data_IF_971176027470
#
_entry.id   IF_971176027470
#
_cell.length_a   1.000
_cell.length_b   1.000
_cell.length_c   1.000
_cell.angle_alpha   90.00
_cell.angle_beta   90.00
_cell.angle_gamma   90.00
#
_symmetry.space_group_name_H-M   'P 1'
#
loop_
_entity.id
_entity.type
_entity.pdbx_description
1 polymer ?
#
# COMPACT_ATOMS: atom_id res chain seq x y z
N UNK A 1 13.08 -25.20 50.08
CA UNK A 1 13.83 -24.38 51.08
C UNK A 1 13.39 -23.16 50.78
N UNK A 2 12.82 -22.31 51.95
CA UNK A 2 12.08 -20.73 51.12
C UNK A 2 13.42 -19.94 51.44
N UNK A 3 13.98 -18.45 51.26
CA UNK A 3 14.36 -17.80 51.00
C UNK A 3 13.54 -16.53 50.66
N UNK A 4 13.36 -15.64 51.30
CA UNK A 4 12.59 -14.66 51.20
C UNK A 4 13.49 -13.34 51.66
N UNK A 5 13.48 -12.09 50.51
CA UNK A 5 14.16 -11.04 50.92
C UNK A 5 13.41 -9.76 50.39
N UNK A 6 12.88 -9.00 51.33
CA UNK A 6 12.16 -8.27 51.77
C UNK A 6 12.64 -6.61 51.34
N UNK A 7 11.52 -5.57 50.98
CA UNK A 7 11.31 -4.50 51.33
C UNK A 7 12.83 -3.68 52.09
N UNK A 8 13.12 -2.23 50.76
CA UNK A 8 13.40 -1.10 51.48
C UNK A 8 12.58 -0.21 50.45
N UNK A 9 11.44 0.51 51.36
CA UNK A 9 11.02 1.98 50.70
C UNK A 9 12.15 2.76 51.26
N UNK A 10 12.65 4.13 50.61
CA UNK A 10 12.72 5.34 51.20
C UNK A 10 11.88 6.45 50.74
N UNK A 11 11.29 6.97 51.21
CA UNK A 11 10.99 8.09 51.33
C UNK A 11 11.74 9.33 51.81
N UNK A 12 12.08 10.04 51.12
CA UNK A 12 12.48 11.65 51.83
C UNK A 12 11.26 13.03 51.00
N UNK A 13 10.43 13.45 51.82
CA UNK A 13 9.97 14.76 51.53
C UNK A 13 10.51 15.96 52.41
N UNK A 14 10.65 17.24 51.92
CA UNK A 14 10.93 18.20 52.04
C UNK A 14 10.93 19.27 51.53
N UNK A 15 10.75 20.54 51.40
CA UNK A 15 9.54 21.44 51.99
C UNK A 15 9.67 22.69 50.71
N UNK A 16 8.16 23.25 51.40
CA UNK A 16 7.79 24.51 50.60
C UNK A 16 8.91 25.40 51.96
N UNK A 17 9.29 26.79 50.82
CA UNK A 17 9.14 28.03 51.43
C UNK A 17 8.29 28.80 50.82
N UNK A 18 7.37 29.32 51.17
CA UNK A 18 6.83 31.07 50.76
C UNK A 18 7.62 32.30 51.40
N UNK A 19 7.99 32.96 51.04
CA UNK A 19 8.14 34.00 51.13
C UNK A 19 7.64 35.38 50.13
N UNK A 20 6.51 36.28 50.42
CA UNK A 20 6.14 37.45 49.83
C UNK A 20 6.87 38.89 50.18
N UNK A 21 6.28 39.84 49.19
CA UNK A 21 6.44 41.29 49.66
C UNK A 21 7.64 41.76 48.48
N UNK A 22 7.39 42.67 48.28
CA UNK A 22 7.70 43.82 47.86
C UNK A 22 7.67 45.04 46.83
N UNK A 23 6.67 45.76 46.31
CA UNK A 23 7.19 46.86 45.45
C UNK A 23 8.44 47.73 45.35
N UNK A 24 8.15 48.16 44.35
CA UNK A 24 8.22 49.53 43.24
C UNK A 24 8.99 50.08 42.23
N UNK A 25 9.16 49.96 41.15
CA UNK A 25 9.80 50.79 40.33
C UNK A 25 11.63 51.15 40.01
N UNK A 26 11.81 51.28 39.12
CA UNK A 26 11.87 52.32 37.85
C UNK A 26 13.13 51.39 36.88
N UNK A 27 12.82 51.91 35.54
CA UNK A 27 13.12 51.74 34.26
C UNK A 27 14.56 51.68 34.25
N UNK A 28 15.11 50.47 33.53
CA UNK A 28 15.90 50.87 32.02
C UNK A 28 16.32 49.57 31.44
N UNK A 29 16.05 49.87 30.38
CA UNK A 29 15.95 49.12 28.81
C UNK A 29 17.76 48.19 28.97
N UNK A 30 17.46 47.13 28.79
CA UNK A 30 18.31 45.95 28.16
C UNK A 30 17.92 44.97 27.52
N UNK A 31 18.50 44.69 26.51
CA UNK A 31 18.52 43.67 25.39
C UNK A 31 18.25 42.33 26.34
N UNK A 32 17.34 41.36 26.36
CA UNK A 32 16.54 40.32 26.74
C UNK A 32 16.93 39.42 25.46
N UNK A 33 17.69 38.62 24.71
CA UNK A 33 17.64 37.52 24.11
C UNK A 33 16.57 36.40 25.12
N UNK A 34 15.75 36.74 24.31
CA UNK A 34 14.89 35.35 24.79
C UNK A 34 15.24 34.12 23.68
N UNK A 35 16.24 33.22 24.85
CA UNK A 35 16.30 31.85 24.07
C UNK A 35 14.66 31.50 24.67
N UNK A 36 13.92 31.58 23.18
CA UNK A 36 12.55 30.84 23.43
C UNK A 36 12.90 29.40 23.07
N UNK A 37 12.77 28.65 24.30
CA UNK A 37 12.79 27.39 23.96
C UNK A 37 11.35 27.04 23.50
N UNK A 38 11.04 26.97 21.96
CA UNK A 38 9.92 26.53 21.87
C UNK A 38 9.52 25.34 21.97
N UNK A 39 9.13 24.51 23.39
CA UNK A 39 8.23 23.08 23.55
C UNK A 39 7.10 23.25 22.09
N UNK A 40 7.48 23.00 20.75
CA UNK A 40 6.66 22.71 19.96
C UNK A 40 5.77 21.75 20.73
N UNK A 41 4.33 21.86 20.54
CA UNK A 41 3.07 21.58 21.03
C UNK A 41 3.28 20.23 20.55
N UNK A 42 2.81 19.03 20.98
CA UNK A 42 2.35 17.87 20.04
C UNK A 42 1.15 17.87 18.88
N UNK A 43 1.48 17.39 17.79
CA UNK A 43 0.56 17.72 16.26
C UNK A 43 0.40 16.30 16.39
N UNK A 44 -1.16 16.03 16.39
CA UNK A 44 -1.98 14.40 16.52
C UNK A 44 -2.82 14.76 15.13
N UNK A 45 -2.45 13.96 14.24
CA UNK A 45 -3.58 14.11 13.08
C UNK A 45 -4.48 12.86 12.98
N UNK A 46 -5.59 12.49 12.46
CA UNK A 46 -6.61 11.79 12.28
C UNK A 46 -6.01 11.07 10.64
N UNK A 47 -6.06 10.07 10.75
CA UNK A 47 -5.81 9.47 9.20
C UNK A 47 -7.03 8.01 8.94
N UNK A 48 -7.15 7.83 8.40
CA UNK A 48 -8.51 6.93 8.28
C UNK A 48 -7.32 5.87 6.99
N UNK A 49 -8.64 4.56 7.22
CA UNK A 49 -7.90 3.68 6.34
C UNK A 49 -9.30 2.85 5.75
N UNK A 50 -9.42 2.69 4.96
CA UNK A 50 -10.10 1.45 3.84
C UNK A 50 -9.40 0.43 3.46
N UNK A 51 -10.26 -1.17 3.28
CA UNK A 51 -9.20 -2.03 2.09
C UNK A 51 -10.37 -3.26 3.16
N UNK A 52 -10.24 -4.34 2.10
CA UNK A 52 -10.98 -5.96 1.91
C UNK A 52 -10.65 -6.15 3.23
N UNK A 53 -10.69 -5.84 4.49
CA UNK A 53 -10.74 -6.58 5.80
C UNK A 53 -11.28 -7.65 5.83
N UNK A 54 -12.25 -8.47 4.85
CA UNK A 54 -13.05 -9.64 4.58
C UNK A 54 -13.18 -9.67 3.22
N UNK A 55 -13.92 -11.21 3.31
CA UNK A 55 -13.86 -11.36 1.78
C UNK A 55 -12.78 -11.81 0.96
N UNK A 56 -12.95 -12.15 -0.70
CA UNK A 56 -11.97 -12.99 -1.20
C UNK A 56 -10.47 -12.11 -1.70
N UNK A 57 -10.44 -10.73 -1.03
CA UNK A 57 -9.51 -9.70 -1.24
C UNK A 57 -8.71 -9.50 -0.22
N UNK A 58 -9.08 -10.29 1.04
CA UNK A 58 -8.86 -9.74 2.76
C UNK A 58 -7.21 -9.67 2.83
N UNK A 59 -6.51 -10.60 1.82
CA UNK A 59 -5.07 -10.70 1.97
C UNK A 59 -4.52 -8.98 2.14
N UNK A 60 -4.86 -8.59 0.83
CA UNK A 60 -4.59 -7.52 0.61
C UNK A 60 -4.51 -6.47 1.68
N UNK A 61 -6.20 -6.71 2.46
CA UNK A 61 -6.77 -5.01 3.18
C UNK A 61 -5.86 -5.17 4.77
N UNK A 62 -5.63 -6.30 4.49
CA UNK A 62 -5.26 -6.86 5.93
C UNK A 62 -4.03 -6.68 5.78
N UNK A 63 -2.96 -6.96 4.82
CA UNK A 63 -1.75 -6.34 5.08
C UNK A 63 -1.43 -4.77 5.04
N UNK A 64 -2.58 -3.80 3.92
CA UNK A 64 -2.23 -2.67 4.38
C UNK A 64 -2.64 -1.89 5.35
N UNK A 65 -3.34 -2.33 6.18
CA UNK A 65 -4.11 -2.00 7.39
C UNK A 65 -2.85 -2.34 8.98
N UNK A 66 -2.40 -3.51 8.71
CA UNK A 66 -1.10 -4.02 9.50
C UNK A 66 0.41 -3.01 9.01
N UNK A 67 0.50 -3.01 7.98
CA UNK A 67 1.44 -2.07 7.43
C UNK A 67 1.62 -0.73 7.75
N UNK A 68 0.26 0.09 7.50
CA UNK A 68 -0.01 0.87 8.01
C UNK A 68 0.16 1.23 9.54
N UNK A 69 -0.66 0.52 10.42
CA UNK A 69 -0.75 0.74 11.71
C UNK A 69 0.58 0.52 12.39
N UNK A 70 1.59 -0.86 11.91
CA UNK A 70 3.15 -0.98 12.49
C UNK A 70 4.02 0.73 12.34
N UNK A 71 3.89 1.46 10.97
CA UNK A 71 4.27 2.63 10.93
C UNK A 71 4.07 3.41 11.96
N UNK A 72 2.25 3.46 12.43
CA UNK A 72 1.95 4.79 13.17
C UNK A 72 2.66 4.24 14.69
N UNK A 73 2.50 2.81 15.04
CA UNK A 73 2.60 2.42 16.15
C UNK A 73 4.35 3.00 16.65
N UNK A 74 5.18 2.56 15.66
CA UNK A 74 6.51 3.27 15.38
C UNK A 74 6.59 4.80 15.68
N UNK A 75 6.22 5.85 14.78
CA UNK A 75 6.17 7.12 15.01
C UNK A 75 5.31 7.42 16.48
N UNK A 76 4.19 6.96 17.05
CA UNK A 76 3.96 7.34 18.06
C UNK A 76 4.92 7.16 19.14
N UNK A 77 5.28 5.90 19.00
CA UNK A 77 6.58 5.45 20.17
C UNK A 77 7.60 6.08 20.04
N UNK A 78 7.96 6.92 19.37
CA UNK A 78 9.01 8.04 18.81
C UNK A 78 9.51 9.27 20.09
N UNK A 79 9.94 10.20 19.86
CA UNK A 79 10.31 11.05 20.76
C UNK A 79 9.38 12.66 19.24
N UNK A 80 9.13 12.04 18.46
CA UNK A 80 8.72 12.68 17.76
C UNK A 80 7.30 13.32 18.14
N UNK A 81 7.24 15.09 17.58
CA UNK A 81 6.30 15.68 18.52
C UNK A 81 4.69 15.66 17.10
N UNK A 82 5.29 14.74 16.06
CA UNK A 82 4.03 14.34 15.16
C UNK A 82 3.73 12.92 15.65
N UNK A 83 2.14 12.79 15.73
CA UNK A 83 1.31 11.56 16.60
C UNK A 83 0.15 11.58 15.54
N UNK A 84 -0.04 10.28 15.49
CA UNK A 84 -1.20 9.76 14.64
C UNK A 84 -2.19 8.99 15.25
N UNK A 85 -3.44 9.44 15.12
CA UNK A 85 -4.78 8.66 15.68
C UNK A 85 -5.25 7.86 14.59
N UNK A 86 -5.68 6.41 14.49
CA UNK A 86 -5.40 5.41 12.90
C UNK A 86 -6.86 4.56 13.43
N UNK A 87 -7.74 4.60 12.09
CA UNK A 87 -9.07 4.08 12.10
C UNK A 87 -8.82 3.30 10.65
N UNK A 88 -9.43 2.12 10.85
CA UNK A 88 -9.68 1.25 9.58
C UNK A 88 -11.00 0.85 9.78
N UNK A 89 -11.64 0.77 8.48
CA UNK A 89 -12.85 0.32 8.08
C UNK A 89 -12.64 -1.06 6.89
N UNK A 90 -13.68 -2.02 7.38
CA UNK A 90 -13.99 -2.84 5.70
C UNK A 90 -14.78 -2.46 4.91
N UNK A 91 -13.95 -2.23 3.64
CA UNK A 91 -15.28 -2.13 2.29
C UNK A 91 -15.23 -3.44 1.46
N UNK A 92 -14.90 -4.44 2.02
CA UNK A 92 -14.88 -5.07 1.12
C UNK A 92 -14.41 -5.84 -0.44
N UNK A 93 -13.78 -4.60 -0.73
CA UNK A 93 -13.31 -4.53 -1.85
C UNK A 93 -14.68 -3.95 -2.98
N UNK A 94 -15.83 -3.30 -2.13
CA UNK A 94 -16.90 -2.99 -3.14
C UNK A 94 -16.79 -1.58 -2.61
N UNK A 95 -17.42 -0.92 -4.11
CA UNK A 95 -17.71 0.54 -4.70
C UNK A 95 -18.56 1.35 -3.42
N UNK A 96 -19.64 0.77 -3.28
CA UNK A 96 -20.78 1.17 -1.91
C UNK A 96 -20.15 1.20 -0.43
N UNK A 97 -19.50 0.16 0.07
CA UNK A 97 -19.26 0.04 0.94
C UNK A 97 -17.89 0.82 1.21
N UNK A 98 -17.19 1.14 0.18
CA UNK A 98 -16.07 1.96 0.29
C UNK A 98 -16.18 3.27 0.98
N UNK A 99 -17.25 4.04 0.19
CA UNK A 99 -18.00 5.29 0.27
C UNK A 99 -18.69 5.63 1.68
N UNK A 100 -19.39 4.33 2.29
CA UNK A 100 -19.92 4.27 3.03
C UNK A 100 -18.53 4.39 4.43
N UNK A 101 -17.74 3.65 4.49
CA UNK A 101 -16.48 3.59 5.10
C UNK A 101 -15.89 4.97 5.31
N UNK A 102 -15.79 5.91 3.60
CA UNK A 102 -15.08 7.33 4.08
C UNK A 102 -16.13 8.13 4.99
N UNK A 103 -17.01 7.90 4.93
CA UNK A 103 -18.07 9.05 5.27
C UNK A 103 -18.01 8.61 6.59
N UNK A 104 -18.24 7.18 7.06
CA UNK A 104 -17.90 6.82 8.76
C UNK A 104 -16.56 7.35 9.34
N UNK A 105 -15.60 7.68 8.21
CA UNK A 105 -14.09 8.40 8.66
C UNK A 105 -14.35 10.06 9.09
N UNK A 106 -15.01 10.26 8.19
CA UNK A 106 -14.85 11.75 8.17
C UNK A 106 -16.25 12.26 9.41
N UNK A 107 -17.23 11.52 9.54
CA UNK A 107 -17.66 11.67 11.06
C UNK A 107 -17.10 11.31 11.94
N UNK A 108 -16.38 11.14 12.15
CA UNK A 108 -15.23 10.65 13.29
C UNK A 108 -13.97 11.84 13.33
N UNK A 109 -13.99 12.60 11.90
CA UNK A 109 -13.11 13.99 11.87
C UNK A 109 -11.89 13.46 11.32
N UNK A 110 -11.60 12.18 10.39
CA UNK A 110 -10.47 11.85 9.93
C UNK A 110 -10.17 13.30 8.65
N UNK A 111 -8.95 13.54 8.83
CA UNK A 111 -7.88 14.30 7.79
C UNK A 111 -7.15 14.08 6.89
N UNK A 112 -6.52 12.45 6.52
CA UNK A 112 -6.01 12.02 5.68
C UNK A 112 -6.61 10.84 5.67
N UNK A 113 -6.97 10.35 4.17
CA UNK A 113 -7.51 9.23 3.78
C UNK A 113 -6.39 8.29 3.22
N UNK A 114 -5.97 7.44 3.52
CA UNK A 114 -4.98 5.97 3.64
C UNK A 114 -5.73 5.12 3.17
N UNK A 115 -5.49 4.78 1.84
CA UNK A 115 -6.72 3.96 1.15
C UNK A 115 -7.39 4.18 -0.33
N UNK A 116 -8.69 3.99 -0.57
CA UNK A 116 -9.00 2.42 -0.56
C UNK A 116 -7.73 1.97 -0.90
N UNK A 117 -7.90 0.48 -0.64
CA UNK A 117 -6.72 -0.73 -0.92
C UNK A 117 -7.25 -1.20 -2.52
N UNK A 118 -8.01 -1.34 -2.61
CA UNK A 118 -8.60 -1.98 -4.55
C UNK A 118 -8.71 -0.46 -5.28
N UNK A 119 -8.46 -1.16 -6.76
CA UNK A 119 -8.67 -0.20 -7.58
C UNK A 119 -10.24 0.70 -7.43
N UNK A 120 -11.20 -0.16 -7.80
CA UNK A 120 -12.94 -0.10 -7.79
C UNK A 120 -12.93 0.52 -6.63
N UNK A 121 -13.07 0.17 -5.42
CA UNK A 121 -12.81 0.34 -4.14
C UNK A 121 -12.49 2.76 -4.34
N UNK A 122 -11.28 2.73 -4.69
CA UNK A 122 -10.44 3.89 -4.59
C UNK A 122 -11.45 4.51 -5.40
N UNK A 123 -11.55 4.14 -6.67
CA UNK A 123 -12.49 5.14 -7.59
C UNK A 123 -13.61 5.93 -7.48
N UNK A 124 -14.17 5.03 -6.67
CA UNK A 124 -15.73 5.15 -5.93
C UNK A 124 -15.84 6.27 -5.20
N UNK A 125 -14.50 6.29 -4.08
CA UNK A 125 -14.22 7.55 -3.17
C UNK A 125 -13.31 8.56 -3.63
N UNK A 126 -12.57 8.29 -4.75
CA UNK A 126 -11.92 9.32 -5.17
C UNK A 126 -12.56 11.05 -5.47
N UNK A 127 -14.10 10.55 -5.79
CA UNK A 127 -14.85 11.84 -6.49
C UNK A 127 -15.21 12.68 -4.82
N UNK A 128 -15.34 12.38 -3.86
CA UNK A 128 -15.61 12.33 -2.73
C UNK A 128 -14.54 12.82 -2.07
N UNK A 129 -13.25 12.68 -2.09
CA UNK A 129 -12.24 13.33 -1.20
C UNK A 129 -12.02 14.24 -1.87
N UNK A 130 -12.08 14.54 -3.83
CA UNK A 130 -11.89 15.56 -4.43
C UNK A 130 -12.88 16.58 -4.07
N UNK A 131 -14.32 16.58 -3.74
CA UNK A 131 -15.31 17.54 -3.42
C UNK A 131 -15.45 18.10 -2.08
N UNK A 132 -14.60 17.19 -1.21
CA UNK A 132 -14.68 17.28 0.27
C UNK A 132 -13.13 17.97 0.19
N UNK A 133 -12.02 18.15 -0.29
CA UNK A 133 -10.50 18.12 -0.14
C UNK A 133 -9.87 17.61 0.90
N UNK A 134 -10.60 16.47 0.84
CA UNK A 134 -9.79 15.28 1.73
C UNK A 134 -8.54 14.56 1.15
N UNK A 135 -7.17 14.76 1.45
CA UNK A 135 -5.97 14.36 1.09
C UNK A 135 -5.93 12.69 0.75
N UNK A 136 -5.84 12.18 -0.24
CA UNK A 136 -6.03 10.76 -0.29
C UNK A 136 -4.82 10.41 -1.19
N UNK A 137 -4.21 8.99 -0.11
CA UNK A 137 -3.18 8.53 -0.78
C UNK A 137 -3.41 7.03 -0.57
N UNK A 138 -3.38 6.30 -1.89
CA UNK A 138 -3.66 4.92 -1.83
C UNK A 138 -2.15 3.79 -2.10
N UNK A 139 -2.17 3.68 -1.19
CA UNK A 139 -1.45 2.24 -1.26
C UNK A 139 -1.05 1.30 -2.28
N UNK A 140 -2.00 0.95 -2.95
CA UNK A 140 -2.29 -0.06 -3.68
C UNK A 140 -3.17 0.01 -5.21
N UNK A 141 -3.94 0.83 -4.81
CA UNK A 141 -4.86 1.15 -6.55
C UNK A 141 -4.69 1.40 -7.16
N UNK A 142 -3.54 0.63 -8.36
CA UNK A 142 -3.06 1.11 -9.39
C UNK A 142 -3.67 2.06 -11.02
N UNK A 143 -4.74 1.73 -10.66
CA UNK A 143 -5.48 1.92 -12.49
C UNK A 143 -5.12 3.69 -12.11
N UNK A 144 -4.82 4.70 -13.21
CA UNK A 144 -4.48 5.98 -13.51
C UNK A 144 -6.21 6.50 -13.26
N UNK A 145 -7.24 5.66 -13.28
CA UNK A 145 -8.89 6.37 -13.10
C UNK A 145 -9.32 7.02 -11.81
N UNK A 146 -8.22 6.31 -11.10
CA UNK A 146 -7.99 6.75 -9.45
C UNK A 146 -7.71 8.44 -9.32
N UNK A 147 -6.65 8.80 -10.11
CA UNK A 147 -5.98 9.70 -9.75
C UNK A 147 -6.56 11.01 -10.80
N UNK A 148 -7.06 10.64 -11.96
CA UNK A 148 -7.90 10.78 -13.24
C UNK A 148 -8.48 12.62 -12.86
N UNK A 149 -8.44 13.88 -13.50
CA UNK A 149 -9.37 14.86 -12.77
C UNK A 149 -8.70 15.30 -11.83
N UNK A 150 -8.09 14.67 -10.53
CA UNK A 150 -8.41 14.59 -9.59
C UNK A 150 -6.56 15.27 -8.41
N UNK A 151 -6.46 16.28 -8.19
CA UNK A 151 -5.42 16.94 -7.59
C UNK A 151 -5.02 16.66 -6.38
N UNK A 152 -5.87 16.04 -5.42
CA UNK A 152 -5.61 15.97 -4.25
C UNK A 152 -5.55 14.31 -3.95
N UNK A 153 -5.30 13.38 -5.12
CA UNK A 153 -5.77 12.14 -5.32
C UNK A 153 -4.04 11.29 -5.34
N UNK A 154 -3.34 10.86 -4.85
CA UNK A 154 -2.39 10.48 -4.75
C UNK A 154 -2.29 8.78 -4.93
N UNK A 155 -0.70 8.09 -5.42
CA UNK A 155 -0.78 6.36 -5.17
C UNK A 155 0.61 6.19 -5.18
N UNK A 156 1.09 5.69 -4.13
CA UNK A 156 1.96 5.42 -3.87
C UNK A 156 2.92 3.72 -4.65
N UNK A 157 1.96 2.79 -4.95
CA UNK A 157 1.88 1.87 -6.17
C UNK A 157 2.80 2.46 -7.41
N UNK A 158 3.38 1.70 -8.28
CA UNK A 158 3.28 2.00 -9.86
C UNK A 158 1.98 1.77 -10.41
N UNK A 159 2.02 2.12 -11.37
CA UNK A 159 0.50 2.52 -12.20
C UNK A 159 0.36 1.14 -12.94
N UNK A 160 -1.03 0.45 -13.54
CA UNK A 160 -1.57 -0.13 -14.02
C UNK A 160 -0.92 -0.02 -15.74
N UNK A 161 -0.69 1.33 -16.30
CA UNK A 161 0.44 1.13 -17.71
C UNK A 161 1.36 0.64 -17.19
N UNK A 162 2.59 1.21 -16.22
CA UNK A 162 3.88 0.52 -15.81
C UNK A 162 3.79 -0.92 -16.15
N UNK A 163 2.26 -1.85 -15.30
CA UNK A 163 2.31 -3.27 -14.92
C UNK A 163 2.73 -3.71 -15.97
N UNK A 164 1.60 -3.33 -17.26
CA UNK A 164 1.54 -3.56 -18.75
C UNK A 164 2.92 -3.94 -19.93
N UNK A 165 3.60 -2.43 -19.43
CA UNK A 165 4.13 -2.24 -20.69
C UNK A 165 5.70 -2.94 -19.92
N UNK A 166 5.91 -3.10 -18.35
CA UNK A 166 6.77 -3.92 -18.08
C UNK A 166 6.91 -5.59 -18.06
N UNK A 167 5.21 -6.12 -17.85
CA UNK A 167 5.39 -7.20 -18.11
C UNK A 167 5.61 -7.54 -19.65
N UNK A 168 4.99 -7.22 -20.37
CA UNK A 168 5.46 -7.54 -21.75
C UNK A 168 7.02 -7.39 -21.93
N UNK A 169 7.87 -5.95 -22.13
CA UNK A 169 8.97 -5.69 -22.03
C UNK A 169 9.73 -6.96 -21.27
N UNK A 170 9.32 -7.46 -19.98
CA UNK A 170 10.15 -8.71 -19.28
C UNK A 170 10.09 -10.19 -20.11
N UNK A 171 8.91 -10.44 -20.57
CA UNK A 171 9.09 -11.49 -21.27
C UNK A 171 9.66 -11.69 -22.36
N UNK A 172 9.25 -10.34 -23.25
CA UNK A 172 10.32 -10.71 -24.58
C UNK A 172 11.61 -10.33 -24.32
N UNK A 173 11.96 -9.90 -23.15
CA UNK A 173 13.58 -9.36 -22.91
C UNK A 173 14.73 -10.62 -22.48
N UNK A 174 13.75 -11.53 -21.89
CA UNK A 174 13.83 -12.60 -21.18
C UNK A 174 13.89 -13.86 -21.80
N UNK A 175 12.98 -13.62 -23.45
CA UNK A 175 12.56 -14.82 -24.13
C UNK A 175 11.80 -15.89 -23.74
N UNK A 176 11.19 -15.78 -22.85
CA UNK A 176 10.28 -16.54 -21.78
C UNK A 176 9.36 -17.53 -23.01
N UNK A 177 8.49 -16.82 -23.41
CA UNK A 177 8.03 -17.33 -24.57
C UNK A 177 7.59 -16.34 -25.72
N UNK A 178 6.88 -16.81 -26.53
CA UNK A 178 6.50 -16.42 -27.98
C UNK A 178 5.02 -16.20 -27.82
N UNK A 179 4.50 -17.23 -27.39
CA UNK A 179 2.39 -17.30 -27.89
C UNK A 179 2.48 -17.16 -26.39
N UNK A 180 1.22 -16.13 -26.45
CA UNK A 180 1.03 -15.80 -25.02
C UNK A 180 -0.80 -15.71 -25.10
N UNK A 181 -1.32 -16.55 -24.00
CA UNK A 181 -2.30 -16.50 -23.61
C UNK A 181 -2.62 -15.24 -22.58
N UNK A 182 -4.13 -15.00 -22.62
CA UNK A 182 -3.82 -13.71 -21.15
C UNK A 182 -5.53 -14.25 -20.87
N UNK A 183 -5.92 -14.11 -19.61
CA UNK A 183 -6.91 -14.53 -18.64
C UNK A 183 -7.23 -13.13 -17.71
N UNK A 184 -8.15 -12.49 -17.97
CA UNK A 184 -8.74 -11.29 -17.05
C UNK A 184 -9.87 -11.09 -16.70
N UNK A 185 -10.10 -10.12 -15.92
CA UNK A 185 -11.46 -9.45 -15.69
C UNK A 185 -11.83 -8.21 -16.28
N UNK A 186 -13.12 -8.54 -17.37
CA UNK A 186 -13.20 -7.08 -18.11
C UNK A 186 -13.85 -6.42 -17.46
N UNK A 187 -14.55 -6.49 -16.25
CA UNK A 187 -15.53 -5.89 -15.57
C UNK A 187 -14.58 -5.18 -14.44
N UNK A 188 -13.29 -5.26 -14.19
CA UNK A 188 -12.50 -4.54 -13.21
C UNK A 188 -11.65 -3.54 -13.93
N UNK A 189 -11.15 -2.45 -13.62
CA UNK A 189 -10.81 -1.61 -14.05
C UNK A 189 -9.12 -1.74 -13.74
N UNK A 190 -8.63 -1.98 -12.69
CA UNK A 190 -7.37 -2.81 -12.28
C UNK A 190 -6.71 -3.91 -13.67
N UNK A 191 -7.91 -4.65 -13.89
CA UNK A 191 -7.27 -5.63 -14.88
C UNK A 191 -7.54 -5.46 -16.27
N UNK A 192 -8.95 -5.13 -16.71
CA UNK A 192 -8.48 -4.63 -17.95
C UNK A 192 -8.15 -3.51 -18.24
N UNK A 193 -7.00 -2.61 -17.63
CA UNK A 193 -5.75 -1.36 -17.53
C UNK A 193 -5.06 -1.88 -17.87
N UNK A 194 -4.52 -3.16 -17.26
CA UNK A 194 -3.20 -3.87 -17.52
C UNK A 194 -3.15 -4.13 -18.69
N UNK A 195 -4.08 -5.04 -19.00
CA UNK A 195 -4.54 -5.73 -19.88
C UNK A 195 -4.20 -5.00 -21.33
N UNK A 196 -4.75 -3.81 -20.96
CA UNK A 196 -4.93 -2.70 -22.91
C UNK A 196 -3.42 -2.61 -22.75
N UNK A 197 -2.84 -2.62 -21.92
CA UNK A 197 -1.29 -2.12 -22.14
C UNK A 197 -0.64 -2.69 -22.06
N UNK A 198 -0.32 -3.93 -21.61
CA UNK A 198 0.13 -5.80 -21.85
C UNK A 198 0.12 -5.60 -23.57
N UNK A 199 -1.07 -5.40 -24.08
CA UNK A 199 -1.11 -5.67 -25.65
C UNK A 199 -0.90 -5.08 -26.52
N UNK A 200 -0.95 -3.31 -25.75
CA UNK A 200 -0.28 -2.83 -27.23
C UNK A 200 1.71 -2.88 -27.06
N UNK A 201 1.32 -3.18 -25.94
CA UNK A 201 3.45 -3.45 -25.59
C UNK A 201 4.07 -5.01 -26.30
N UNK A 202 3.16 -5.99 -26.27
CA UNK A 202 3.09 -7.22 -26.54
C UNK A 202 3.56 -7.13 -27.79
N UNK A 203 2.53 -6.42 -28.35
CA UNK A 203 2.32 -6.54 -30.44
C UNK A 203 3.59 -5.71 -30.59
N UNK A 204 4.59 -5.11 -29.81
CA UNK A 204 5.82 -3.51 -30.61
C UNK A 204 6.60 -4.59 -30.14
N UNK A 205 6.51 -5.46 -28.87
CA UNK A 205 8.02 -6.37 -28.96
C UNK A 205 7.83 -7.84 -29.87
N UNK A 206 6.62 -8.13 -30.61
CA UNK A 206 6.85 -9.11 -31.54
C UNK A 206 6.17 -10.34 -30.57
N UNK A 207 5.96 -10.51 -29.64
CA UNK A 207 5.36 -11.17 -28.86
C UNK A 207 3.30 -11.98 -29.81
N UNK A 208 2.95 -12.78 -29.87
CA UNK A 208 1.51 -13.32 -30.34
C UNK A 208 0.74 -13.21 -29.45
N UNK A 209 -0.37 -12.41 -28.98
CA UNK A 209 -1.33 -13.01 -27.85
C UNK A 209 -2.35 -14.32 -29.10
N UNK A 210 -2.08 -15.29 -28.62
CA UNK A 210 -2.76 -16.51 -29.55
C UNK A 210 -4.46 -16.68 -29.33
N UNK A 211 -4.68 -16.20 -28.01
CA UNK A 211 -6.20 -15.65 -27.08
C UNK A 211 -5.71 -14.86 -25.81
N UNK A 212 -7.50 -14.40 -25.55
CA UNK A 212 -7.66 -13.47 -24.88
C UNK A 212 -9.36 -13.60 -24.26
N UNK A 213 -9.02 -14.38 -22.64
CA UNK A 213 -9.79 -15.34 -22.38
C UNK A 213 -10.71 -13.98 -21.41
N UNK A 214 -11.55 -13.55 -21.25
CA UNK A 214 -12.31 -12.74 -20.34
C UNK A 214 -13.44 -13.12 -19.16
N UNK A 215 -13.02 -12.98 -18.10
CA UNK A 215 -14.46 -12.84 -17.28
C UNK A 215 -15.05 -11.93 -16.96
N UNK A 216 -15.75 -11.89 -15.40
CA UNK A 216 -16.10 -10.85 -14.78
C UNK A 216 -16.73 -11.12 -13.70
N UNK A 217 -16.20 -10.11 -12.66
CA UNK A 217 -16.80 -10.25 -11.10
C UNK A 217 -17.79 -11.10 -10.53
N UNK A 218 -18.55 -10.77 -11.61
CA UNK A 218 -20.07 -11.77 -11.29
C UNK A 218 -20.02 -13.01 -12.06
N UNK A 219 -19.03 -13.69 -12.36
CA UNK A 219 -18.66 -14.96 -13.31
C UNK A 219 -17.25 -15.63 -13.02
N UNK A 220 -16.77 -15.43 -11.37
CA UNK A 220 -15.68 -15.46 -11.71
C UNK A 220 -15.48 -17.02 -10.43
N UNK A 221 -16.91 -17.53 -10.66
CA UNK A 221 -16.49 -19.03 -10.09
C UNK A 221 -16.12 -20.29 -10.42
N UNK A 222 -15.68 -20.34 -12.02
CA UNK A 222 -15.23 -21.33 -12.66
C UNK A 222 -14.82 -20.79 -14.33
N UNK A 223 -13.45 -21.01 -14.29
CA UNK A 223 -12.56 -19.97 -15.22
C UNK A 223 -12.23 -21.63 -16.06
N UNK A 224 -12.70 -22.71 -15.77
CA UNK A 224 -12.29 -23.92 -16.80
C UNK A 224 -12.36 -23.46 -18.29
N UNK A 225 -13.50 -23.20 -18.77
CA UNK A 225 -13.32 -22.32 -20.12
C UNK A 225 -12.05 -21.64 -20.76
N UNK A 226 -11.84 -20.43 -19.96
CA UNK A 226 -10.74 -19.51 -19.96
C UNK A 226 -9.67 -20.72 -20.14
N UNK A 227 -8.96 -21.60 -19.10
CA UNK A 227 -7.79 -22.16 -19.18
C UNK A 227 -8.04 -23.30 -20.37
N UNK A 228 -9.01 -23.67 -20.51
CA UNK A 228 -8.94 -24.63 -21.67
C UNK A 228 -8.69 -24.20 -23.34
N UNK A 229 -9.13 -22.97 -23.65
CA UNK A 229 -9.63 -22.15 -24.53
C UNK A 229 -7.85 -21.83 -24.84
N UNK A 230 -7.13 -21.22 -23.71
CA UNK A 230 -5.57 -21.01 -23.58
C UNK A 230 -4.59 -21.96 -23.67
N UNK A 231 -5.07 -23.17 -23.43
CA UNK A 231 -4.33 -24.47 -24.20
C UNK A 231 -4.75 -24.58 -25.54
N UNK A 232 -6.07 -24.80 -25.69
CA UNK A 232 -6.30 -25.12 -26.65
C UNK A 232 -5.75 -24.11 -28.32
N UNK A 233 -5.62 -22.54 -27.98
CA UNK A 233 -4.92 -21.85 -28.36
C UNK A 233 -3.31 -22.05 -28.83
N UNK A 234 -2.74 -23.26 -27.78
CA UNK A 234 -1.47 -23.75 -27.97
C UNK A 234 -0.77 -22.45 -26.93
N UNK A 235 -1.34 -21.90 -26.02
CA UNK A 235 -0.30 -20.59 -25.41
C UNK A 235 0.92 -21.46 -24.52
N UNK A 236 2.47 -20.77 -24.67
CA UNK A 236 3.07 -21.27 -23.86
C UNK A 236 3.65 -20.45 -22.34
N UNK A 237 2.45 -19.31 -22.76
CA UNK A 237 2.79 -18.49 -21.06
C UNK A 237 1.55 -18.47 -21.23
N UNK A 238 0.73 -17.82 -20.02
CA UNK A 238 -0.32 -17.64 -19.42
C UNK A 238 -0.26 -16.00 -19.17
N UNK A 239 -0.97 -14.86 -19.53
CA UNK A 239 -0.62 -13.51 -18.73
C UNK A 239 -1.81 -13.48 -17.83
N UNK A 240 -1.69 -13.02 -16.50
CA UNK A 240 -2.62 -13.09 -15.31
C UNK A 240 -2.57 -11.48 -14.61
N UNK A 241 -3.19 -10.57 -15.36
CA UNK A 241 -3.49 -9.43 -14.88
C UNK A 241 -4.55 -9.38 -13.95
N UNK A 242 -4.68 -9.91 -12.72
CA UNK A 242 -6.01 -10.47 -11.87
C UNK A 242 -5.58 -10.95 -10.78
N UNK A 243 -6.28 -10.71 -9.59
CA UNK A 243 -6.15 -10.80 -8.20
C UNK A 243 -5.81 -12.55 -7.61
N UNK A 244 -5.32 -12.59 -6.90
CA UNK A 244 -4.33 -14.02 -6.14
C UNK A 244 -5.62 -15.35 -6.04
N UNK A 245 -6.88 -14.83 -5.96
CA UNK A 245 -8.19 -15.86 -5.50
C UNK A 245 -8.46 -16.34 -7.25
N UNK A 246 -8.93 -15.50 -8.07
CA UNK A 246 -9.16 -16.21 -9.42
C UNK A 246 -7.56 -16.99 -10.10
N UNK A 247 -6.14 -16.03 -9.72
CA UNK A 247 -5.16 -16.52 -10.26
C UNK A 247 -4.81 -18.21 -9.36
N UNK A 248 -5.20 -18.24 -8.36
CA UNK A 248 -5.24 -19.58 -7.87
C UNK A 248 -6.07 -20.92 -8.26
N UNK A 249 -7.10 -20.58 -8.62
CA UNK A 249 -8.33 -21.26 -9.77
C UNK A 249 -7.37 -21.78 -11.06
N UNK A 250 -6.68 -20.48 -11.14
CA UNK A 250 -6.86 -21.01 -12.55
C UNK A 250 -5.56 -22.13 -12.57
N UNK A 251 -4.41 -21.45 -11.72
CA UNK A 251 -3.10 -23.01 -11.48
C UNK A 251 -3.56 -24.07 -11.04
N UNK A 252 -4.90 -24.29 -10.33
CA UNK A 252 -5.62 -25.55 -10.06
C UNK A 252 -5.94 -25.69 -11.03
N UNK A 253 -7.03 -25.59 -11.66
CA UNK A 253 -7.69 -26.10 -13.27
C UNK A 253 -6.32 -26.26 -13.91
N UNK A 254 -5.11 -25.49 -14.28
CA UNK A 254 -4.35 -25.83 -15.46
C UNK A 254 -3.95 -27.15 -14.72
N UNK A 255 -3.53 -27.50 -13.78
CA UNK A 255 -2.83 -28.69 -13.08
C UNK A 255 -4.07 -29.75 -13.66
N UNK A 256 -5.17 -29.71 -12.82
CA UNK A 256 -6.17 -31.04 -13.35
C UNK A 256 -6.04 -31.38 -14.56
N UNK A 257 -5.98 -30.41 -15.78
CA UNK A 257 -6.04 -30.78 -16.85
C UNK A 257 -4.49 -30.94 -17.60
N UNK A 258 -3.78 -31.34 -16.82
CA UNK A 258 -2.34 -31.01 -17.21
C UNK A 258 -1.60 -30.71 -17.93
N UNK A 259 -2.50 -29.15 -18.26
CA UNK A 259 -1.58 -27.75 -18.90
C UNK A 259 -0.71 -27.00 -17.77
N UNK A 260 0.64 -26.62 -18.48
CA UNK A 260 2.06 -26.83 -18.16
C UNK A 260 2.15 -25.60 -18.65
N UNK A 261 1.69 -24.16 -18.46
CA UNK A 261 2.32 -23.05 -19.01
C UNK A 261 3.12 -22.65 -18.12
N UNK A 262 4.13 -21.45 -18.71
CA UNK A 262 4.48 -20.04 -17.85
C UNK A 262 3.38 -19.30 -17.39
N UNK A 263 3.24 -19.22 -15.96
CA UNK A 263 2.35 -18.73 -15.58
C UNK A 263 3.31 -17.00 -14.96
N UNK A 264 2.80 -15.70 -15.62
CA UNK A 264 3.14 -14.85 -15.42
C UNK A 264 2.15 -13.64 -14.88
N UNK A 265 1.75 -13.07 -14.06
CA UNK A 265 1.11 -12.33 -13.51
C UNK A 265 1.61 -10.96 -13.32
N UNK A 266 1.10 -9.71 -11.93
CA UNK A 266 1.17 -8.98 -12.07
C UNK A 266 1.19 -8.39 -10.21
N UNK A 267 1.21 -6.98 -9.57
CA UNK A 267 1.40 -7.41 -8.34
C UNK A 267 -0.19 -7.39 -7.63
N UNK A 268 -1.27 -8.02 -8.27
CA UNK A 268 -2.46 -8.18 -8.21
C UNK A 268 -2.46 -10.11 -7.95
N UNK A 269 -1.05 -10.64 -7.91
CA UNK A 269 -0.62 -12.12 -7.46
C UNK A 269 -0.05 -11.94 -5.95
N UNK A 270 0.18 -11.35 -5.29
CA UNK A 270 1.01 -10.80 -4.18
C UNK A 270 0.10 -11.56 -3.02
N UNK A 271 0.03 -12.36 -2.16
CA UNK A 271 -0.75 -13.13 -1.43
C UNK A 271 -1.33 -14.62 -2.08
N UNK A 272 -1.12 -15.11 -2.93
CA UNK A 272 -1.23 -15.88 -3.32
C UNK A 272 -0.74 -17.43 -2.40
N UNK A 273 0.00 -17.44 -2.01
CA UNK A 273 0.75 -18.44 -1.27
C UNK A 273 -0.24 -18.57 -0.17
N UNK A 274 -0.53 -17.44 0.62
CA UNK A 274 -1.74 -17.43 1.83
C UNK A 274 -3.73 -17.79 1.59
N UNK A 275 -2.99 -17.98 0.69
CA UNK A 275 -4.55 -18.29 0.14
C UNK A 275 -5.20 -19.58 0.84
N UNK A 276 -6.27 -19.88 1.34
CA UNK A 276 -6.81 -20.93 2.41
C UNK A 276 -7.13 -22.05 1.70
N UNK A 277 -6.67 -23.06 1.86
CA UNK A 277 -7.27 -24.39 0.85
C UNK A 277 -6.47 -24.63 -0.27
N UNK A 278 -5.60 -23.46 -0.95
CA UNK A 278 -4.52 -23.60 -2.54
C UNK A 278 -3.42 -24.32 -1.94
N UNK A 279 -3.71 -25.02 -2.68
CA UNK A 279 -2.01 -26.06 -2.64
C UNK A 279 -0.96 -24.97 -3.29
N UNK A 280 -0.11 -24.41 -2.34
CA UNK A 280 0.90 -23.84 -2.67
C UNK A 280 2.27 -24.17 -3.77
N UNK A 281 2.25 -25.38 -3.82
CA UNK A 281 2.88 -25.86 -4.72
C UNK A 281 2.62 -25.62 -6.27
N UNK A 282 1.79 -25.57 -6.48
CA UNK A 282 1.40 -25.33 -8.14
C UNK A 282 1.25 -23.85 -8.41
N UNK A 283 1.96 -22.71 -7.51
CA UNK A 283 2.40 -21.60 -7.33
C UNK A 283 3.91 -21.74 -7.86
N UNK A 284 4.55 -22.57 -7.62
CA UNK A 284 6.26 -23.09 -8.11
C UNK A 284 6.73 -22.37 -9.53
N UNK A 285 7.15 -21.42 -9.96
CA UNK A 285 7.74 -21.17 -10.76
C UNK A 285 6.97 -20.24 -11.56
N UNK A 286 5.83 -19.44 -10.67
CA UNK A 286 5.05 -18.15 -11.21
C UNK A 286 5.79 -16.79 -10.79
N UNK A 287 5.89 -16.22 -11.95
CA UNK A 287 6.47 -14.85 -11.84
C UNK A 287 5.52 -13.90 -11.90
N UNK A 288 5.81 -12.87 -11.26
CA UNK A 288 4.83 -11.65 -10.85
C UNK A 288 6.03 -10.31 -10.93
N UNK A 289 4.86 -9.19 -10.45
CA UNK A 289 5.77 -7.59 -10.86
C UNK A 289 5.40 -7.68 -9.49
N UNK A 290 6.42 -7.24 -8.42
CA UNK A 290 6.33 -6.27 -7.17
C UNK A 290 7.21 -5.51 -7.11
N UNK A 291 7.02 -4.42 -6.09
CA UNK A 291 8.11 -3.62 -5.27
C UNK A 291 8.60 -3.90 -4.23
N UNK A 292 8.47 -4.93 -3.84
CA UNK A 292 8.96 -5.17 -2.78
C UNK A 292 9.38 -6.90 -2.59
N UNK A 293 10.31 -7.41 -1.68
CA UNK A 293 11.00 -8.53 -1.50
C UNK A 293 11.25 -8.55 -0.02
N UNK A 294 10.69 -9.74 0.49
CA UNK A 294 10.48 -9.77 1.97
C UNK A 294 12.12 -10.09 2.36
N UNK A 295 13.13 -10.74 1.29
CA UNK A 295 14.13 -11.72 1.50
C UNK A 295 15.28 -10.92 1.18
N UNK A 296 14.81 -9.47 0.61
CA UNK A 296 15.90 -8.44 0.74
C UNK A 296 16.97 -8.23 1.71
N UNK A 297 18.08 -8.27 1.46
CA UNK A 297 19.37 -8.22 2.61
C UNK A 297 19.67 -6.71 3.07
N UNK A 298 18.46 -5.61 2.21
CA UNK A 298 19.24 -4.53 3.22
C UNK A 298 18.39 -4.17 4.55
N UNK A 299 19.21 -3.25 5.13
CA UNK A 299 19.00 -3.21 6.95
C UNK A 299 17.03 -2.83 7.03
N UNK A 300 17.04 -1.70 5.84
CA UNK A 300 15.61 -1.17 5.88
C UNK A 300 14.56 -2.30 5.92
N UNK A 301 14.75 -3.13 5.04
CA UNK A 301 13.64 -4.05 4.49
C UNK A 301 13.79 -5.45 5.55
N UNK A 302 14.99 -5.51 6.37
CA UNK A 302 14.69 -6.74 7.55
C UNK A 302 14.48 -5.91 8.70
N UNK A 303 14.39 -4.75 8.99
CA UNK A 303 14.17 -4.33 9.96
C UNK A 303 12.77 -4.41 9.83
N UNK A 304 12.15 -3.64 8.85
CA UNK A 304 10.36 -3.84 8.83
C UNK A 304 10.27 -5.22 8.81
N UNK A 305 10.46 -6.45 8.05
CA UNK A 305 9.98 -7.65 8.14
C UNK A 305 10.31 -8.19 9.21
N UNK A 306 10.90 -8.14 10.54
CA UNK A 306 11.62 -8.55 11.58
C UNK A 306 10.48 -7.81 12.79
N UNK A 307 9.86 -6.49 12.23
CA UNK A 307 9.05 -5.70 13.46
C UNK A 307 7.59 -6.29 12.97
N UNK A 308 7.15 -6.54 11.54
CA UNK A 308 5.93 -6.94 11.06
C UNK A 308 5.70 -8.11 11.88
N UNK A 309 6.75 -9.31 10.92
CA UNK A 309 6.77 -10.69 11.89
C UNK A 309 6.49 -11.07 13.38
N UNK A 310 6.92 -9.67 13.92
CA UNK A 310 7.01 -9.74 15.57
C UNK A 310 5.31 -9.47 16.25
N UNK A 311 4.96 -8.15 15.36
CA UNK A 311 3.91 -7.73 15.32
C UNK A 311 2.60 -9.05 14.82
N UNK A 312 3.01 -9.35 13.89
CA UNK A 312 1.50 -10.27 13.07
C UNK A 312 1.67 -11.53 12.98
N UNK A 313 2.93 -11.92 12.88
CA UNK A 313 3.48 -13.57 13.30
C UNK A 313 3.51 -14.13 11.63
N UNK A 314 3.18 -13.17 10.74
CA UNK A 314 3.24 -13.71 9.20
C UNK A 314 4.32 -12.53 8.22
N UNK A 315 4.65 -13.06 7.65
CA UNK A 315 5.96 -12.22 6.25
C UNK A 315 5.07 -10.85 5.89
N UNK A 316 5.79 -10.11 6.24
CA UNK A 316 4.54 -9.15 4.72
C UNK A 316 5.41 -9.11 3.47
N UNK A 317 3.70 -9.00 2.99
CA UNK A 317 3.90 -8.95 1.35
C UNK A 317 4.09 -6.91 0.95
N UNK A 318 4.05 -7.16 -0.39
CA UNK A 318 4.10 -5.28 -0.93
C UNK A 318 2.97 -4.86 -0.48
N UNK A 319 1.95 -4.98 -0.18
CA UNK A 319 0.80 -3.87 0.29
C UNK A 319 0.73 -3.75 1.62
N UNK A 320 1.92 -4.60 2.76
CA UNK A 320 1.70 -4.28 3.85
C UNK A 320 3.13 -2.82 3.77
N UNK A 321 4.03 -3.48 2.71
CA UNK A 321 5.24 -2.48 2.75
C UNK A 321 5.00 -1.29 1.88
N UNK A 322 3.96 -1.10 0.74
CA UNK A 322 3.78 0.27 0.32
C UNK A 322 2.68 0.79 1.66
N UNK A 323 1.97 0.01 2.62
CA UNK A 323 1.22 1.13 3.30
C UNK A 323 2.01 1.63 4.48
N UNK A 324 2.93 1.18 4.89
CA UNK A 324 4.32 1.34 5.44
C UNK A 324 5.24 2.45 4.51
N UNK A 325 4.97 2.46 3.60
CA UNK A 325 5.91 3.66 3.38
C UNK A 325 4.57 4.99 2.78
N UNK A 326 3.37 4.81 2.93
CA UNK A 326 2.09 5.97 2.82
C UNK A 326 2.43 6.63 3.95
N UNK A 327 2.56 5.77 5.36
CA UNK A 327 2.56 6.47 6.24
C UNK A 327 4.10 7.08 6.52
N UNK A 328 5.05 6.91 6.42
CA UNK A 328 6.32 7.46 6.64
C UNK A 328 6.80 8.51 5.41
N UNK A 329 6.06 8.17 4.46
CA UNK A 329 5.92 9.30 3.63
C UNK A 329 5.22 10.69 3.80
N UNK A 330 3.87 10.17 4.41
CA UNK A 330 3.19 11.17 5.38
C UNK A 330 3.65 11.98 6.04
N UNK A 331 4.10 11.03 7.19
CA UNK A 331 4.93 11.63 8.46
C UNK A 331 6.42 12.82 7.48
N UNK A 332 6.65 12.40 6.70
CA UNK A 332 8.17 13.56 5.75
C UNK A 332 6.98 14.65 5.54
N UNK A 333 5.82 14.85 4.82
CA UNK A 333 5.09 15.22 3.94
C UNK A 333 4.69 16.66 5.10
N UNK A 334 4.40 15.64 5.89
CA UNK A 334 3.84 16.90 7.27
C UNK A 334 4.77 17.51 8.24
N UNK A 335 6.21 17.01 8.15
CA UNK A 335 7.63 17.76 8.67
C UNK A 335 7.72 18.89 7.73
N UNK A 336 7.78 19.13 6.37
CA UNK A 336 8.52 19.80 5.33
C UNK A 336 7.30 20.65 5.01
N UNK A 337 6.28 20.17 5.40
CA UNK A 337 5.39 21.11 4.61
C UNK A 337 4.62 22.84 6.46
N UNK A 338 5.23 21.68 7.38
CA UNK A 338 4.78 22.36 8.67
C UNK A 338 3.12 22.43 8.86
N UNK A 339 2.32 21.62 8.42
CA UNK A 339 0.74 21.17 8.39
C UNK A 339 0.89 21.43 9.83
N UNK A 340 -0.45 21.70 10.83
CA UNK A 340 -0.47 21.22 12.36
C UNK A 340 -1.58 20.27 12.58
N UNK A 341 -1.81 19.58 13.45
CA UNK A 341 -3.03 18.91 13.88
C UNK A 341 -4.59 19.40 13.89
N UNK A 342 -4.42 20.72 14.06
CA UNK A 342 -5.63 21.59 14.91
C UNK A 342 -6.00 22.47 13.35
N UNK A 343 -5.50 22.03 12.31
CA UNK A 343 -5.95 22.74 10.52
C UNK A 343 -7.29 21.81 10.63
N UNK A 344 -7.96 21.95 9.76
CA UNK A 344 -8.95 21.31 8.49
C UNK A 344 -8.44 20.35 7.89
N UNK A 345 -9.16 19.43 7.44
CA UNK A 345 -9.26 18.56 6.35
C UNK A 345 -8.48 19.34 4.92
N UNK A 346 -9.45 20.29 4.97
CA UNK A 346 -8.97 20.67 3.32
C UNK A 346 -7.39 21.82 3.42
N UNK A 347 -7.91 22.44 4.72
CA UNK A 347 -5.89 23.10 4.85
C UNK A 347 -4.96 22.34 4.71
N UNK A 348 -5.33 20.81 5.34
CA UNK A 348 -3.80 19.87 5.44
C UNK A 348 -3.62 19.33 3.71
N UNK A 349 -5.13 18.97 2.97
CA UNK A 349 -5.11 18.96 2.02
C UNK A 349 -4.68 19.36 0.89
N UNK A 350 -4.32 20.78 0.91
CA UNK A 350 -3.68 21.98 -0.14
C UNK A 350 -2.34 21.77 0.33
N UNK A 351 -1.21 21.92 1.72
CA UNK A 351 -0.46 21.66 2.00
C UNK A 351 0.01 20.83 1.51
N UNK A 352 -0.34 18.96 1.41
CA UNK A 352 0.21 18.05 1.49
C UNK A 352 0.06 17.98 -0.04
N UNK A 353 -0.11 17.80 -0.60
CA UNK A 353 -0.08 18.53 -2.24
C UNK A 353 1.07 18.97 -2.63
N UNK A 354 1.43 20.46 -2.53
CA UNK A 354 2.65 20.86 -2.99
C UNK A 354 3.84 20.03 -1.55
N UNK A 355 3.45 19.22 -0.83
CA UNK A 355 4.99 18.79 -0.08
C UNK A 355 4.58 17.31 -1.13
N UNK A 356 3.98 16.48 -1.76
CA UNK A 356 4.03 15.43 -2.14
C UNK A 356 4.57 15.75 -3.54
N UNK A 357 4.28 16.90 -4.69
CA UNK A 357 4.88 17.18 -5.65
C UNK A 357 6.43 18.15 -5.19
N UNK A 358 7.01 17.96 -4.56
CA UNK A 358 8.15 18.88 -4.46
C UNK A 358 8.89 18.00 -3.39
N UNK A 359 8.64 17.08 -2.73
CA UNK A 359 9.43 16.12 -1.87
C UNK A 359 10.13 14.61 -2.58
N UNK A 360 10.94 14.22 -2.43
CA UNK A 360 11.69 13.11 -2.46
C UNK A 360 11.78 11.78 -1.25
N UNK A 361 11.27 10.61 -1.35
CA UNK A 361 11.42 9.62 -0.39
C UNK A 361 11.47 8.64 -0.89
N UNK A 362 12.32 8.22 0.05
CA UNK A 362 13.29 6.55 0.15
C UNK A 362 12.66 5.54 1.28
N UNK A 363 11.55 5.06 0.70
CA UNK A 363 11.06 4.20 0.82
C UNK A 363 11.24 2.57 1.26
N UNK A 364 10.48 1.58 1.66
CA UNK A 364 10.89 0.04 1.40
C UNK A 364 10.75 -0.11 0.05
N UNK A 365 9.64 0.54 -0.46
CA UNK A 365 8.92 -0.32 -1.78
C UNK A 365 10.00 0.83 -2.91
N UNK A 366 10.42 1.56 -2.91
CA UNK A 366 11.10 3.09 -3.68
C UNK A 366 11.97 3.28 -3.23
N UNK A 367 13.18 3.83 -4.01
CA UNK A 367 13.86 4.94 -3.45
C UNK A 367 14.14 5.47 -4.47
N UNK A 368 14.61 7.14 -4.01
CA UNK A 368 14.22 8.46 -5.04
C UNK A 368 12.79 8.74 -5.49
N UNK A 369 11.69 8.12 -4.50
CA UNK A 369 10.26 8.33 -5.13
C UNK A 369 10.13 9.92 -5.33
N UNK A 370 9.30 10.30 -6.49
CA UNK A 370 8.73 11.19 -6.72
C UNK A 370 7.43 11.44 -6.54
N UNK A 371 6.35 12.25 -7.12
CA UNK A 371 4.98 12.68 -7.79
C UNK A 371 4.95 13.50 -8.51
N UNK A 372 4.47 13.39 -9.33
CA UNK A 372 3.86 14.43 -10.12
C UNK A 372 2.27 14.74 -9.86
N UNK A 373 2.08 15.92 -11.14
CA UNK A 373 0.52 16.52 -10.62
C UNK A 373 -0.21 16.11 -11.28
N UNK A 374 -0.08 14.35 -11.31
CA UNK A 374 -1.19 13.53 -11.61
C UNK A 374 -1.62 12.93 -10.72
N UNK A 375 -0.73 12.75 -9.37
CA UNK A 375 -0.53 11.97 -8.18
C UNK A 375 0.09 10.49 -8.63
N UNK A 376 0.78 10.22 -9.88
CA UNK A 376 1.57 9.18 -9.90
C UNK A 376 2.98 9.50 -9.02
N UNK A 377 3.04 8.13 -8.90
CA UNK A 377 4.69 7.57 -8.28
C UNK A 377 5.65 7.78 -9.42
N UNK A 378 6.77 8.03 -9.00
CA UNK A 378 7.97 7.47 -10.19
C UNK A 378 8.69 6.04 -9.44
N UNK A 379 7.69 4.94 -9.75
CA UNK A 379 7.88 3.45 -9.26
C UNK A 379 8.30 2.71 -10.33
N UNK A 380 9.49 1.92 -10.35
CA UNK A 380 9.48 0.72 -10.93
C UNK A 380 9.24 -0.65 -10.48
N UNK A 381 8.44 -1.25 -11.09
CA UNK A 381 8.24 -2.94 -10.42
C UNK A 381 9.62 -3.53 -10.78
N UNK A 382 9.48 -4.33 -9.93
CA UNK A 382 10.62 -5.76 -10.28
C UNK A 382 9.78 -7.25 -10.47
N UNK A 383 10.64 -7.64 -10.92
CA UNK A 383 10.33 -9.24 -11.09
C UNK A 383 10.85 -10.01 -10.33
N UNK A 384 9.97 -11.21 -9.68
CA UNK A 384 9.94 -11.94 -8.91
C UNK A 384 9.77 -13.69 -9.33
N UNK A 385 9.99 -14.59 -8.69
CA UNK A 385 9.32 -15.74 -9.47
C UNK A 385 9.14 -16.58 -7.62
N UNK A 386 7.81 -17.06 -7.58
CA UNK A 386 8.07 -18.34 -6.87
C UNK A 386 8.62 -19.54 -6.54
N UNK A 387 9.79 -19.89 -5.92
CA UNK A 387 11.06 -20.49 -5.91
C UNK A 387 10.66 -21.39 -4.59
N UNK A 388 10.80 -22.77 -4.22
CA UNK A 388 10.73 -23.07 -2.88
C UNK A 388 9.57 -22.64 -1.90
N UNK A 389 8.63 -22.55 -2.56
CA UNK A 389 7.11 -21.83 -1.70
C UNK A 389 7.59 -20.68 -1.04
N UNK A 390 8.65 -19.90 -1.80
CA UNK A 390 8.60 -18.17 -1.08
C UNK A 390 8.78 -17.43 -2.56
N UNK A 391 8.78 -16.44 -2.42
CA UNK A 391 9.31 -14.83 -3.52
C UNK A 391 10.57 -14.98 -3.91
N UNK A 392 10.95 -14.78 -4.56
CA UNK A 392 12.50 -15.16 -4.48
C UNK A 392 13.07 -13.80 -5.83
N UNK A 393 13.99 -12.70 -6.00
CA UNK A 393 14.26 -12.17 -6.59
C UNK A 393 14.98 -12.95 -7.85
N UNK A 394 14.10 -11.91 -8.79
CA UNK A 394 15.04 -12.62 -10.49
C UNK A 394 16.38 -11.65 -10.96
#
# INVERSE_FOLDING_TARGET
MKKKFMCMLMAAAMTLSMAACGSKSDDTNTDGNTDGTETSEVQTFKLGSSGPLTGDNSIYGLAVVQGAELAVNEINASDSKIKFEYQKQDDEADGEKAVNAYNTMMDWGMQVLVGPTTTGASIAVADACYNDRTFMLTPSASSTDVTAGKDNVFQVCFTDPNQGVASADYIAENALATKIGVIYDSSDAYSSGIYAKFKTEAESKGLEIVTAEAFTSDNKSDLSTQVAKCQEAGAELVFLPIYYTEASQILTTANKTGYEPIFFGCDGMDGILDVEGFDTSLAEGLMLLTPFAADAQDEKTQAFVSAYVAAYGETPNQFAADAYDVIYSMYQAVLETGVTGDMDASEICEQLKTGYTSMTFDGLTGTGMTWDASGAVSKDPKAVVIKDGAYAAM
#
